data_IF_866851517301
#
_entry.id   IF_866851517301
#
_cell.length_a   1.000
_cell.length_b   1.000
_cell.length_c   1.000
_cell.angle_alpha   90.00
_cell.angle_beta   90.00
_cell.angle_gamma   90.00
#
_symmetry.space_group_name_H-M   'P 1'
#
loop_
_entity.id
_entity.type
_entity.pdbx_description
1 polymer ?
#
# COMPACT_ATOMS: atom_id res chain seq x y z
N UNK A 1 -8.33 -7.10 14.72
CA UNK A 1 -7.24 -8.29 13.24
C UNK A 1 -6.25 -6.93 13.56
N UNK A 2 -4.38 -7.35 13.57
CA UNK A 2 -3.88 -6.69 13.51
C UNK A 2 -2.85 -6.94 12.70
N UNK A 3 -2.60 -6.73 11.43
CA UNK A 3 -1.56 -6.94 10.34
C UNK A 3 -0.50 -6.20 10.26
N UNK A 4 0.79 -6.83 10.63
CA UNK A 4 2.25 -6.08 10.39
C UNK A 4 2.51 -6.46 9.09
N UNK A 5 2.38 -5.68 8.26
CA UNK A 5 3.06 -5.51 7.00
C UNK A 5 4.69 -5.26 7.07
N UNK A 6 5.63 -5.70 6.37
CA UNK A 6 6.71 -5.29 6.67
C UNK A 6 7.25 -4.58 4.78
N UNK A 7 6.44 -5.46 3.89
CA UNK A 7 7.21 -5.00 2.38
C UNK A 7 5.24 -4.41 1.45
N UNK A 8 5.32 -3.82 0.82
CA UNK A 8 3.98 -3.72 0.04
C UNK A 8 3.38 -4.48 -0.67
N UNK A 9 4.13 -5.54 -0.87
CA UNK A 9 3.32 -6.87 -1.84
C UNK A 9 2.20 -7.67 -0.36
N UNK A 10 2.83 -7.77 0.64
CA UNK A 10 1.87 -8.12 2.07
C UNK A 10 1.17 -7.15 2.08
N UNK A 11 1.28 -6.02 2.29
CA UNK A 11 0.12 -4.47 2.46
C UNK A 11 -1.18 -4.97 2.04
N UNK A 12 -2.51 -4.76 3.00
CA UNK A 12 -3.80 -4.68 2.45
C UNK A 12 -3.99 -3.79 1.32
N UNK A 13 -3.47 -2.55 1.53
CA UNK A 13 -3.57 -1.34 0.34
C UNK A 13 -2.93 -1.35 -0.79
N UNK A 14 -2.21 -2.50 -0.83
CA UNK A 14 -1.27 -2.43 -2.41
C UNK A 14 -2.29 -3.30 -3.04
N UNK A 15 -2.59 -2.31 -4.41
CA UNK A 15 -3.69 -2.90 -5.48
C UNK A 15 -2.81 -3.54 -6.09
N UNK A 16 -3.51 -4.64 -6.95
CA UNK A 16 -2.65 -5.59 -8.33
C UNK A 16 -2.39 -4.89 -9.50
N UNK A 17 -1.60 -4.97 -10.06
CA UNK A 17 -0.79 -4.56 -11.30
C UNK A 17 -2.47 -4.73 -12.44
N UNK A 18 -2.97 -3.55 -12.79
CA UNK A 18 -3.78 -3.37 -13.81
C UNK A 18 -3.19 -2.99 -15.13
N UNK A 19 -3.73 -3.56 -16.13
CA UNK A 19 -2.99 -3.24 -17.59
C UNK A 19 -3.83 -2.20 -18.40
N UNK A 20 -3.18 -1.69 -19.13
CA UNK A 20 -1.81 -1.57 -19.64
C UNK A 20 -0.94 -1.19 -18.75
N UNK A 21 -0.73 -0.77 -17.86
CA UNK A 21 0.17 -0.77 -16.92
C UNK A 21 0.51 -1.52 -15.92
N UNK A 22 1.61 -1.98 -15.97
CA UNK A 22 2.47 -3.00 -15.51
C UNK A 22 2.81 -2.74 -13.99
N UNK A 23 2.37 -1.59 -13.41
CA UNK A 23 2.60 -1.03 -11.79
C UNK A 23 1.87 -1.30 -11.21
N UNK A 24 1.91 -1.70 -9.66
CA UNK A 24 1.06 -1.86 -8.54
C UNK A 24 1.07 -0.45 -8.03
N UNK A 25 -0.30 -0.26 -7.03
CA UNK A 25 -1.20 1.01 -7.19
C UNK A 25 -1.15 0.95 -5.79
N UNK A 26 -0.87 1.98 -4.86
CA UNK A 26 -0.95 2.57 -3.33
C UNK A 26 -2.67 3.03 -3.18
N UNK A 27 -3.76 2.45 -2.70
CA UNK A 27 -4.77 2.94 -2.36
C UNK A 27 -4.98 4.15 -1.31
N UNK A 28 -4.09 3.67 -0.25
CA UNK A 28 -4.14 5.02 0.65
C UNK A 28 -2.84 6.23 0.71
N UNK A 29 -2.27 6.41 -0.16
CA UNK A 29 -0.89 7.37 -0.56
C UNK A 29 -1.79 8.44 -0.74
N UNK A 30 -1.28 9.83 -0.92
CA UNK A 30 -1.42 10.91 -0.97
C UNK A 30 -0.66 11.93 -2.54
N UNK A 31 -1.12 11.51 -3.33
CA UNK A 31 -2.29 11.75 -3.71
C UNK A 31 -2.72 10.20 -3.87
N UNK A 32 -3.88 9.45 -3.82
CA UNK A 32 -4.44 8.24 -4.45
C UNK A 32 -3.93 7.46 -4.93
N UNK A 33 -3.51 6.04 -5.00
CA UNK A 33 -3.07 5.91 -6.04
C UNK A 33 -1.58 5.51 -6.80
N UNK A 34 -1.12 6.17 -6.17
CA UNK A 34 0.64 6.73 -6.35
C UNK A 34 1.01 5.10 -7.28
N UNK A 35 1.79 5.09 -8.01
CA UNK A 35 2.47 4.59 -8.49
C UNK A 35 3.55 4.12 -7.73
N UNK A 36 3.32 2.47 -7.22
CA UNK A 36 4.74 1.81 -6.60
C UNK A 36 5.75 1.31 -7.10
N UNK A 37 6.77 2.07 -7.64
CA UNK A 37 8.05 1.64 -8.09
C UNK A 37 8.62 0.57 -7.68
N UNK A 38 9.54 0.04 -8.05
CA UNK A 38 10.06 -0.91 -7.51
C UNK A 38 11.08 -0.78 -6.30
N UNK A 39 10.67 -0.29 -4.77
CA UNK A 39 11.64 -0.83 -3.84
C UNK A 39 12.72 -1.49 -3.46
N UNK A 40 13.65 -1.23 -3.93
CA UNK A 40 14.40 -2.62 -3.39
C UNK A 40 14.49 -3.67 -2.15
N UNK A 41 14.52 -4.97 -2.31
CA UNK A 41 14.10 -5.75 -0.99
C UNK A 41 13.14 -5.61 -0.41
N UNK A 42 13.10 -4.95 1.03
CA UNK A 42 12.12 -5.18 1.72
C UNK A 42 11.92 -3.48 2.31
N UNK A 43 12.15 -2.64 1.75
CA UNK A 43 11.57 -0.92 2.20
C UNK A 43 10.65 -0.63 1.75
N UNK A 44 9.74 0.19 2.23
CA UNK A 44 8.78 0.55 2.38
C UNK A 44 8.97 1.78 0.82
N UNK A 45 8.15 2.83 0.30
CA UNK A 45 8.25 3.75 -0.32
C UNK A 45 8.27 5.18 0.24
N UNK A 46 8.98 6.27 -0.17
CA UNK A 46 9.32 7.20 0.45
C UNK A 46 8.40 7.86 0.89
N UNK A 47 7.24 7.67 0.07
CA UNK A 47 5.29 8.16 0.15
C UNK A 47 4.67 7.53 1.03
N UNK A 48 4.94 6.66 1.40
CA UNK A 48 4.49 5.24 2.00
C UNK A 48 4.10 5.97 3.50
N UNK A 49 2.15 6.06 3.97
CA UNK A 49 1.80 6.85 5.06
C UNK A 49 2.28 6.06 6.02
N UNK A 50 2.04 4.93 6.04
CA UNK A 50 2.20 3.90 6.71
C UNK A 50 4.12 3.85 7.85
N UNK A 51 4.69 4.48 7.19
CA UNK A 51 6.20 4.76 7.47
C UNK A 51 6.13 5.74 8.78
N UNK A 52 4.85 6.71 8.83
CA UNK A 52 4.43 7.97 9.31
C UNK A 52 3.54 7.63 10.16
N UNK A 53 2.55 6.86 10.17
CA UNK A 53 0.77 6.85 10.31
C UNK A 53 0.99 5.59 10.82
N UNK A 54 -0.13 5.04 11.86
CA UNK A 54 -0.74 3.72 12.04
C UNK A 54 -2.17 3.93 10.85
N UNK A 55 -2.99 3.03 10.71
CA UNK A 55 -4.14 2.76 10.16
C UNK A 55 -4.83 2.02 10.21
N UNK A 56 -6.36 2.40 10.93
CA UNK A 56 -7.24 1.84 11.80
C UNK A 56 -8.20 0.90 11.14
N UNK A 57 -8.56 0.26 9.71
CA UNK A 57 -9.53 -0.06 9.30
C UNK A 57 -10.87 -0.61 9.52
N UNK A 58 -11.68 -0.33 9.65
CA UNK A 58 -13.18 -0.63 10.16
C UNK A 58 -13.97 -1.15 9.61
N UNK A 59 -14.93 -2.31 9.61
CA UNK A 59 -15.75 -3.31 9.11
C UNK A 59 -16.93 -2.88 9.51
N UNK A 60 -17.56 -2.14 8.26
CA UNK A 60 -19.04 -1.27 8.70
C UNK A 60 -20.11 -2.54 8.30
N UNK A 61 -20.66 -3.33 9.31
CA UNK A 61 -21.77 -4.16 9.23
C UNK A 61 -23.22 -3.31 8.77
N UNK A 62 -23.67 -3.23 7.41
CA UNK A 62 -24.53 -2.72 7.29
C UNK A 62 -25.97 -4.21 6.76
#
# INVERSE_FOLDING_TARGET
>A
MIIVTRKCDDCPFCQPVCPPEEVRRCAISNPPRRPIHEVEGDERPSFCPLRREQIIVREFQG
#
